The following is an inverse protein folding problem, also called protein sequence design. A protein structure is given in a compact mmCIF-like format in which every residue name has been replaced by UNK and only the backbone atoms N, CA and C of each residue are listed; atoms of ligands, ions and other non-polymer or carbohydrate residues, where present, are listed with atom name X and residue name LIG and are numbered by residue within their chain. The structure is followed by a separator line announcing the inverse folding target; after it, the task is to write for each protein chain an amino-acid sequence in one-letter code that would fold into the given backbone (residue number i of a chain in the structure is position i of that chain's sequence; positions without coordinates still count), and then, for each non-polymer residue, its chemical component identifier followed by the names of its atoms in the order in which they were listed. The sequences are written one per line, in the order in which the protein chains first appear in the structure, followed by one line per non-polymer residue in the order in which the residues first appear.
data_IF_351373830087
#
_entry.id   IF_351373830087
#
_cell.length_a   1.000
_cell.length_b   1.000
_cell.length_c   1.000
_cell.angle_alpha   90.00
_cell.angle_beta   90.00
_cell.angle_gamma   90.00
#
_symmetry.space_group_name_H-M   'P 1'
#
loop_
_entity.id
_entity.type
_entity.pdbx_description
1 polymer ?
#
# COMPACT_ATOMS: atom_id res chain seq x y z
N UNK A 1 51.57 48.48 9.50
CA UNK A 1 50.60 47.69 10.04
C UNK A 1 49.59 47.38 9.35
N UNK A 2 49.54 46.48 8.86
CA UNK A 2 48.12 45.54 7.89
C UNK A 2 48.64 44.01 7.56
N UNK A 3 48.71 43.13 8.28
CA UNK A 3 49.13 41.36 7.87
C UNK A 3 47.77 41.11 8.09
N UNK A 4 47.44 41.03 6.68
CA UNK A 4 46.03 40.38 5.97
C UNK A 4 46.26 38.55 6.62
N UNK A 5 45.61 38.35 7.26
CA UNK A 5 45.39 36.58 7.38
C UNK A 5 44.07 36.02 6.24
N UNK A 6 44.95 35.37 5.16
CA UNK A 6 43.96 34.57 4.54
C UNK A 6 43.35 33.27 5.30
N UNK A 7 42.37 33.24 6.04
CA UNK A 7 41.71 31.89 6.64
C UNK A 7 41.11 31.00 5.35
N UNK A 8 42.42 29.81 5.25
CA UNK A 8 41.83 28.86 4.02
C UNK A 8 40.67 28.02 4.85
N UNK A 9 40.04 28.40 4.40
CA UNK A 9 38.20 27.17 5.36
C UNK A 9 38.68 26.12 4.24
N UNK A 10 38.84 25.50 5.44
CA UNK A 10 38.85 23.64 5.18
C UNK A 10 37.81 23.22 4.92
N UNK A 11 36.83 23.49 4.10
CA UNK A 11 35.71 22.56 3.41
C UNK A 11 35.82 20.94 3.24
N UNK A 12 35.93 20.63 4.28
CA UNK A 12 35.77 18.98 4.36
C UNK A 12 34.42 19.19 3.84
N UNK A 13 34.39 18.19 2.84
CA UNK A 13 33.46 17.86 2.24
C UNK A 13 33.11 16.31 2.34
N UNK A 14 32.52 16.11 3.33
CA UNK A 14 32.08 14.80 4.37
C UNK A 14 31.79 13.79 2.69
N UNK A 15 32.85 13.53 2.44
CA UNK A 15 32.79 12.27 1.50
C UNK A 15 31.92 11.39 2.76
N UNK A 16 30.08 11.32 1.86
CA UNK A 16 29.42 10.26 2.63
C UNK A 16 30.28 9.12 2.31
N UNK A 17 30.11 8.17 3.69
CA UNK A 17 30.74 6.79 3.62
C UNK A 17 29.90 5.89 3.49
N UNK A 18 30.41 5.07 1.92
CA UNK A 18 29.30 4.10 1.36
C UNK A 18 29.76 2.48 2.86
N UNK A 19 28.48 1.60 3.19
CA UNK A 19 28.99 1.25 4.33
C UNK A 19 29.72 0.08 4.08
N UNK A 20 30.99 0.03 5.03
CA UNK A 20 31.81 -1.25 4.63
C UNK A 20 31.23 -2.44 4.44
N UNK A 21 31.82 -3.18 4.04
CA UNK A 21 31.73 -4.62 4.04
C UNK A 21 31.12 -5.09 5.32
N UNK A 22 32.16 -4.99 6.41
CA UNK A 22 31.76 -5.51 7.91
C UNK A 22 30.18 -4.95 8.29
N UNK A 23 29.97 -3.67 8.55
CA UNK A 23 28.73 -3.00 8.78
C UNK A 23 27.44 -3.86 7.72
N UNK A 24 27.37 -3.96 6.31
CA UNK A 24 26.37 -5.01 5.90
C UNK A 24 26.56 -6.25 6.56
N UNK A 25 27.80 -6.70 6.38
CA UNK A 25 27.38 -8.44 7.39
C UNK A 25 27.08 -7.86 8.81
N UNK A 26 27.10 -7.19 9.14
CA UNK A 26 26.50 -7.09 10.94
C UNK A 26 24.95 -6.57 10.49
N UNK A 27 24.57 -5.80 9.82
CA UNK A 27 23.32 -5.86 9.24
C UNK A 27 22.28 -6.89 8.65
N UNK A 28 23.01 -7.85 8.02
CA UNK A 28 22.60 -9.00 7.11
C UNK A 28 22.25 -9.78 8.79
N UNK A 29 23.31 -10.27 9.51
CA UNK A 29 23.37 -10.85 10.96
C UNK A 29 21.65 -10.88 12.06
N UNK A 30 21.73 -9.33 11.88
CA UNK A 30 20.67 -8.65 12.49
C UNK A 30 19.30 -9.16 11.46
N UNK A 31 19.40 -8.62 10.36
CA UNK A 31 18.27 -8.63 9.45
C UNK A 31 17.62 -10.24 9.42
N UNK A 32 18.32 -11.10 9.30
CA UNK A 32 18.04 -12.63 9.56
C UNK A 32 17.77 -12.80 10.78
N UNK A 33 17.81 -12.15 12.06
CA UNK A 33 17.44 -12.63 13.04
C UNK A 33 15.80 -11.75 13.34
N UNK A 34 16.25 -10.67 13.24
CA UNK A 34 14.79 -9.89 13.09
C UNK A 34 13.54 -10.22 12.12
N UNK A 35 13.66 -10.92 11.19
CA UNK A 35 12.44 -10.92 10.32
C UNK A 35 12.79 -13.28 10.34
N UNK A 36 13.05 -13.30 11.26
CA UNK A 36 13.53 -14.97 11.36
C UNK A 36 13.49 -15.71 9.87
N UNK A 37 14.85 -15.34 9.25
CA UNK A 37 14.65 -15.76 8.00
C UNK A 37 15.48 -17.37 8.04
N UNK A 38 15.09 -18.03 7.17
CA UNK A 38 15.76 -19.56 6.76
C UNK A 38 15.61 -19.82 5.70
N UNK A 39 16.82 -20.15 5.02
CA UNK A 39 17.05 -20.27 3.80
C UNK A 39 17.55 -21.89 3.43
N UNK A 40 16.31 -22.62 2.12
CA UNK A 40 16.89 -23.81 2.01
C UNK A 40 18.50 -24.22 1.84
N UNK A 41 19.50 -23.66 1.91
CA UNK A 41 20.74 -24.21 1.20
C UNK A 41 21.84 -22.97 1.54
N UNK A 42 22.81 -23.61 1.74
CA UNK A 42 23.65 -22.57 1.70
C UNK A 42 23.97 -21.55 0.86
N UNK A 43 23.55 -21.87 -0.52
CA UNK A 43 23.68 -21.32 -1.65
C UNK A 43 22.61 -20.53 -2.02
N UNK A 44 21.40 -21.04 -1.07
CA UNK A 44 20.31 -20.06 -1.36
C UNK A 44 20.67 -18.39 0.01
N UNK A 45 21.20 -19.08 1.04
CA UNK A 45 21.41 -17.86 1.88
C UNK A 45 22.64 -17.18 1.57
N UNK A 46 23.98 -17.53 0.67
CA UNK A 46 24.72 -16.51 -0.46
C UNK A 46 24.34 -16.02 -1.53
N UNK A 47 23.01 -16.59 -2.12
CA UNK A 47 22.43 -15.52 -3.17
C UNK A 47 21.69 -14.18 -2.47
N UNK A 48 20.96 -14.86 -1.46
CA UNK A 48 19.66 -13.36 -0.28
C UNK A 48 20.65 -12.70 -0.07
N UNK A 49 22.12 -12.55 0.67
CA UNK A 49 23.09 -12.09 1.08
C UNK A 49 23.69 -11.26 0.23
N UNK A 50 23.89 -11.76 -0.97
CA UNK A 50 24.16 -10.82 -2.31
C UNK A 50 23.02 -9.87 -2.82
N UNK A 51 21.54 -10.14 -2.65
CA UNK A 51 20.76 -8.85 -3.06
C UNK A 51 20.47 -8.24 -1.59
N UNK A 52 21.11 -8.50 -0.36
CA UNK A 52 20.64 -8.43 0.91
C UNK A 52 21.71 -6.90 0.60
N UNK A 53 22.80 -7.44 -0.06
CA UNK A 53 23.90 -6.32 -0.03
C UNK A 53 24.01 -5.01 -1.09
N UNK A 54 23.37 -5.53 -2.06
CA UNK A 54 22.69 -4.65 -3.30
C UNK A 54 21.72 -3.73 -2.50
N UNK A 55 20.69 -4.13 -2.12
CA UNK A 55 19.46 -3.12 -1.69
C UNK A 55 20.65 -2.45 -0.34
N UNK A 56 21.44 -2.45 0.31
CA UNK A 56 21.79 -2.09 1.11
C UNK A 56 22.18 -1.07 1.01
N UNK A 57 23.46 -1.37 -0.09
CA UNK A 57 23.89 0.00 -0.71
C UNK A 57 23.10 0.81 -1.93
N UNK A 58 22.17 0.32 -1.88
CA UNK A 58 20.43 1.24 -2.21
C UNK A 58 20.06 2.17 -1.48
N UNK A 59 19.60 1.82 -0.56
CA UNK A 59 19.57 2.33 1.17
C UNK A 59 20.41 3.39 1.27
N UNK A 60 21.57 3.19 1.19
CA UNK A 60 22.28 4.28 1.83
C UNK A 60 22.62 5.50 0.71
N UNK A 61 22.40 4.73 -0.39
CA UNK A 61 22.82 6.21 -1.17
C UNK A 61 21.42 6.68 -1.44
N UNK A 62 20.28 6.54 -1.40
CA UNK A 62 19.03 6.77 -1.18
C UNK A 62 18.75 7.76 0.21
N UNK A 63 19.23 6.91 0.98
CA UNK A 63 18.62 7.69 2.73
C UNK A 63 19.70 9.02 2.30
N UNK A 64 21.30 9.17 1.78
CA UNK A 64 22.10 10.11 1.84
C UNK A 64 21.52 11.44 0.57
N UNK A 65 20.71 11.23 0.04
CA UNK A 65 19.98 11.95 -0.55
C UNK A 65 18.78 12.57 0.29
N UNK A 66 18.54 11.88 1.08
CA UNK A 66 17.40 12.04 1.91
C UNK A 66 17.69 13.46 3.01
N UNK A 67 18.94 12.84 3.40
CA UNK A 67 19.63 13.66 4.47
C UNK A 67 20.26 14.94 3.67
N UNK A 68 20.17 14.84 3.16
CA UNK A 68 20.75 16.15 2.00
C UNK A 68 19.52 17.22 1.43
N UNK A 69 18.21 16.58 1.80
CA UNK A 69 17.24 17.38 1.54
C UNK A 69 16.47 17.17 0.15
N UNK A 70 17.04 16.33 -1.16
CA UNK A 70 16.76 16.29 -2.30
C UNK A 70 15.89 15.08 -2.85
N UNK A 71 15.08 14.46 -1.98
CA UNK A 71 14.13 13.25 -1.54
C UNK A 71 13.06 13.71 -0.24
N UNK A 72 12.42 13.11 -0.36
CA UNK A 72 11.32 13.64 0.80
C UNK A 72 11.03 11.96 1.44
N UNK A 73 11.61 11.00 1.48
CA UNK A 73 11.23 9.53 1.96
C UNK A 73 12.86 8.81 2.20
N UNK A 74 12.49 8.43 3.40
CA UNK A 74 13.72 7.47 3.64
C UNK A 74 13.57 5.89 3.02
N UNK A 75 14.14 5.15 3.02
CA UNK A 75 14.36 3.84 2.67
C UNK A 75 14.67 2.82 3.41
N UNK A 76 14.13 1.53 4.13
CA UNK A 76 14.90 0.81 5.34
C UNK A 76 15.11 -0.46 4.95
N UNK A 77 15.86 -1.30 5.19
CA UNK A 77 15.59 -2.53 5.71
C UNK A 77 14.22 -3.24 6.35
N UNK A 78 13.02 -3.67 5.57
CA UNK A 78 12.46 -4.51 5.84
C UNK A 78 12.02 -5.97 5.65
N UNK A 79 11.21 -6.71 5.69
CA UNK A 79 10.79 -8.36 5.66
C UNK A 79 11.50 -8.98 3.88
N UNK A 80 12.01 -7.80 3.41
CA UNK A 80 12.03 -7.88 1.70
C UNK A 80 12.77 -7.38 1.46
N UNK A 81 14.14 -7.35 2.24
CA UNK A 81 15.29 -6.59 1.93
C UNK A 81 16.48 -7.37 1.20
N UNK A 82 16.25 -8.88 1.23
CA UNK A 82 16.78 -9.86 0.69
C UNK A 82 16.32 -10.22 -0.83
N UNK A 83 15.25 -9.64 -1.33
CA UNK A 83 14.74 -9.95 -2.64
C UNK A 83 15.05 -8.78 -3.64
N UNK A 84 15.23 -9.38 -5.04
CA UNK A 84 14.90 -8.06 -5.44
C UNK A 84 13.46 -8.07 -5.85
N UNK A 85 13.22 -6.52 -6.65
CA UNK A 85 11.97 -5.90 -6.53
C UNK A 85 11.49 -6.81 -8.06
N UNK A 86 11.42 -7.89 -8.96
CA UNK A 86 10.67 -8.29 -9.67
C UNK A 86 10.29 -9.96 -8.72
N UNK A 87 10.73 -10.40 -8.20
CA UNK A 87 10.71 -11.59 -6.97
C UNK A 87 9.48 -11.21 -6.04
N UNK A 88 9.19 -9.80 -5.06
CA UNK A 88 8.59 -9.54 -4.66
C UNK A 88 7.35 -8.68 -5.56
N UNK A 89 7.30 -8.38 -6.47
CA UNK A 89 5.48 -7.67 -7.62
C UNK A 89 5.18 -8.89 -7.84
N UNK A 90 5.77 -9.74 -8.57
CA UNK A 90 5.64 -11.02 -9.27
C UNK A 90 4.78 -11.78 -8.27
N UNK A 91 5.33 -11.65 -6.92
CA UNK A 91 3.91 -13.05 -5.82
C UNK A 91 3.27 -11.61 -5.15
N UNK A 92 3.30 -10.65 -5.43
CA UNK A 92 2.51 -9.69 -4.09
C UNK A 92 1.55 -8.79 -5.00
N UNK A 93 1.77 -7.91 -6.41
CA UNK A 93 1.06 -7.20 -6.89
C UNK A 93 -0.10 -7.99 -7.74
N UNK A 94 -0.76 -7.93 -7.18
CA UNK A 94 -1.96 -8.79 -7.60
C UNK A 94 -3.37 -8.04 -8.63
N UNK A 95 -2.92 -6.61 -8.76
CA UNK A 95 -3.92 -6.34 -9.57
C UNK A 95 -4.07 -6.15 -11.26
N UNK A 96 -5.14 -7.00 -11.45
CA UNK A 96 -4.95 -6.98 -12.87
C UNK A 96 -5.99 -6.08 -13.99
N UNK A 97 -5.17 -5.20 -14.32
CA UNK A 97 -6.24 -4.31 -15.49
C UNK A 97 -7.02 -5.17 -16.33
N UNK A 98 -6.18 -5.55 -16.86
CA UNK A 98 -6.98 -6.62 -18.03
C UNK A 98 -8.46 -7.42 -18.28
N UNK A 99 -8.93 -7.19 -16.66
CA UNK A 99 -10.02 -8.18 -16.50
C UNK A 99 -11.50 -6.90 -16.89
N UNK A 100 -12.16 -7.39 -17.97
CA UNK A 100 -13.42 -6.70 -17.76
C UNK A 100 -14.68 -6.59 -16.82
N UNK A 101 -14.52 -5.43 -16.75
CA UNK A 101 -15.77 -5.29 -15.36
C UNK A 101 -16.90 -4.48 -16.11
N UNK A 102 -18.01 -4.72 -15.21
CA UNK A 102 -19.33 -4.03 -16.20
C UNK A 102 -19.51 -2.36 -15.98
N UNK A 103 -19.65 -1.43 -16.80
CA UNK A 103 -19.46 -0.12 -16.84
C UNK A 103 -20.69 0.21 -15.61
N UNK A 104 -20.31 1.10 -14.15
CA UNK A 104 -20.61 1.47 -13.02
C UNK A 104 -21.22 3.33 -13.09
N UNK A 105 -21.59 3.54 -11.91
CA UNK A 105 -21.62 5.14 -11.48
C UNK A 105 -20.10 5.88 -11.29
N UNK A 106 -20.00 6.97 -11.81
CA UNK A 106 -18.79 7.94 -11.57
C UNK A 106 -19.06 8.31 -10.82
N UNK A 107 -18.49 8.51 -9.32
CA UNK A 107 -18.33 9.74 -8.64
C UNK A 107 -17.73 11.14 -8.96
N UNK A 108 -17.98 12.40 -8.82
CA UNK A 108 -17.52 13.36 -9.18
C UNK A 108 -17.55 14.32 -7.93
N UNK A 109 -16.56 14.97 -7.53
CA UNK A 109 -16.32 15.59 -6.55
C UNK A 109 -17.35 16.82 -6.52
N UNK A 110 -18.64 17.59 -5.73
CA UNK A 110 -19.33 18.70 -6.02
C UNK A 110 -18.57 19.84 -5.87
N UNK A 111 -19.08 20.57 -6.39
CA UNK A 111 -18.42 22.17 -6.94
C UNK A 111 -18.04 22.14 -5.14
N UNK A 112 -19.29 22.17 -4.31
CA UNK A 112 -18.63 22.91 -2.89
C UNK A 112 -19.01 21.54 -2.12
N UNK A 113 -17.96 21.01 -1.64
CA UNK A 113 -17.32 19.97 -0.64
C UNK A 113 -16.96 19.99 0.10
N UNK A 114 -17.52 19.81 1.91
CA UNK A 114 -16.50 20.19 2.83
C UNK A 114 -14.88 19.26 3.56
N UNK A 115 -14.64 20.67 2.53
CA UNK A 115 -13.15 20.40 2.16
C UNK A 115 -12.63 20.51 3.80
N UNK A 116 -11.90 19.67 4.02
CA UNK A 116 -11.02 19.46 5.06
C UNK A 116 -9.29 19.51 4.88
N UNK A 117 -8.72 20.30 5.55
CA UNK A 117 -6.86 20.14 5.14
C UNK A 117 -6.44 18.88 5.62
N UNK A 118 -6.99 17.85 6.34
CA UNK A 118 -6.70 16.61 6.63
C UNK A 118 -7.95 15.66 6.82
N UNK A 119 -7.54 14.34 6.84
CA UNK A 119 -8.62 13.51 6.99
C UNK A 119 -7.74 12.11 7.20
N UNK A 120 -8.04 11.82 8.25
CA UNK A 120 -7.38 10.36 8.80
C UNK A 120 -8.61 9.19 9.73
N UNK A 121 -9.34 8.29 8.89
CA UNK A 121 -10.30 7.35 9.06
C UNK A 121 -9.88 6.44 10.13
N UNK A 122 -8.35 6.25 10.37
CA UNK A 122 -7.58 5.28 11.34
C UNK A 122 -8.24 6.08 12.84
N UNK A 123 -8.25 7.16 12.84
CA UNK A 123 -8.33 8.13 14.36
C UNK A 123 -10.09 8.37 14.28
N UNK A 124 -10.68 7.48 13.65
CA UNK A 124 -12.30 7.52 13.47
C UNK A 124 -12.50 6.24 13.35
N UNK A 125 -11.78 4.70 13.74
CA UNK A 125 -12.86 3.47 13.80
C UNK A 125 -12.94 2.89 13.04
N UNK A 126 -12.54 3.44 11.88
CA UNK A 126 -13.24 3.15 10.19
C UNK A 126 -11.97 2.40 9.67
N UNK A 127 -11.17 1.75 10.25
CA UNK A 127 -9.63 0.80 9.82
C UNK A 127 -9.33 -0.27 10.48
N UNK A 128 -9.57 -1.29 10.14
CA UNK A 128 -9.13 -2.14 10.66
C UNK A 128 -7.44 -2.47 10.99
N UNK A 129 -6.91 -3.50 11.89
CA UNK A 129 -5.87 -3.56 11.73
C UNK A 129 -4.92 -4.00 10.56
N UNK A 130 -3.67 -3.36 10.28
CA UNK A 130 -3.20 -3.91 8.77
C UNK A 130 -2.83 -5.69 8.89
N UNK A 131 -3.08 -5.90 7.94
CA UNK A 131 -2.74 -7.34 7.45
C UNK A 131 -1.27 -7.94 6.15
N UNK A 132 -1.63 -8.97 6.37
CA UNK A 132 -0.29 -9.44 5.75
C UNK A 132 -1.07 -10.48 4.45
N UNK A 133 -0.80 -10.14 3.19
CA UNK A 133 -1.38 -11.03 2.10
C UNK A 133 0.05 -11.95 1.85
N UNK A 134 1.14 -12.19 2.30
CA UNK A 134 2.39 -13.02 1.99
C UNK A 134 2.10 -13.19 0.67
N UNK A 135 3.13 -14.46 -0.15
CA UNK A 135 3.38 -14.53 -1.37
C UNK A 135 2.28 -14.58 -2.25
N UNK A 136 1.25 -13.82 -1.95
CA UNK A 136 0.07 -14.24 -2.96
C UNK A 136 -0.12 -12.91 -3.18
N UNK A 137 -1.05 -13.41 -4.65
CA UNK A 137 -1.23 -11.63 -5.43
C UNK A 137 -3.15 -11.59 -5.20
N UNK A 138 -3.46 -11.19 -3.91
CA UNK A 138 -4.80 -10.84 -3.44
C UNK A 138 -4.43 -9.60 -2.87
N UNK A 139 -3.74 -8.61 -3.44
CA UNK A 139 -3.77 -7.24 -2.75
C UNK A 139 -5.20 -6.13 -3.16
N UNK A 140 -5.62 -7.27 -4.25
CA UNK A 140 -7.46 -6.84 -5.17
C UNK A 140 -8.08 -7.18 -3.82
N UNK A 141 -7.99 -8.06 -3.30
CA UNK A 141 -9.15 -8.67 -1.85
C UNK A 141 -9.14 -7.95 -0.53
N UNK A 142 -7.33 -7.18 -0.20
CA UNK A 142 -6.90 -6.97 0.99
C UNK A 142 -7.70 -5.46 0.66
N UNK A 143 -7.41 -4.68 -0.36
CA UNK A 143 -8.04 -3.59 -0.90
C UNK A 143 -9.37 -3.07 -0.98
N UNK A 144 -10.75 -4.57 -1.10
CA UNK A 144 -11.90 -4.55 -1.15
C UNK A 144 -12.35 -4.39 0.20
N UNK A 145 -11.65 -5.43 1.18
CA UNK A 145 -12.34 -5.67 2.36
C UNK A 145 -12.10 -4.23 3.57
N UNK A 146 -11.00 -3.64 3.52
CA UNK A 146 -10.99 -2.70 3.63
C UNK A 146 -11.53 -1.69 3.64
N UNK A 147 -12.52 -1.26 2.36
CA UNK A 147 -12.82 -0.25 1.79
C UNK A 147 -14.70 -0.77 2.23
N UNK A 148 -14.96 -2.10 2.36
CA UNK A 148 -16.49 -2.36 2.87
C UNK A 148 -16.48 -2.71 4.55
N UNK A 149 -15.52 -2.80 5.06
CA UNK A 149 -15.04 -2.69 6.51
C UNK A 149 -15.14 -0.76 7.10
N UNK A 150 -14.67 -0.09 6.13
CA UNK A 150 -15.21 0.86 6.56
C UNK A 150 -16.82 1.51 6.42
N UNK A 151 -16.93 1.22 5.37
CA UNK A 151 -18.50 1.75 5.20
C UNK A 151 -19.19 1.14 6.00
N UNK A 152 -18.70 -0.47 6.04
CA UNK A 152 -20.13 -0.87 7.32
C UNK A 152 -19.93 -0.54 9.02
N UNK A 153 -18.68 0.27 9.15
CA UNK A 153 -18.52 0.87 10.23
C UNK A 153 -19.06 1.93 10.12
N UNK A 154 -19.27 2.62 9.38
CA UNK A 154 -20.11 3.61 8.96
C UNK A 154 -21.76 3.95 8.79
N UNK A 155 -21.88 2.82 8.74
CA UNK A 155 -23.58 2.63 8.56
C UNK A 155 -23.65 1.57 10.16
N UNK A 156 -23.14 1.17 10.75
CA UNK A 156 -23.24 0.27 11.91
C UNK A 156 -22.89 0.94 13.19
N UNK A 157 -22.00 1.41 13.46
CA UNK A 157 -20.43 1.81 14.17
C UNK A 157 -19.71 0.79 14.65
N UNK A 158 -19.87 -0.56 14.26
CA UNK A 158 -19.19 -1.74 14.63
C UNK A 158 -17.98 -2.15 13.23
N UNK A 159 -17.04 -2.06 13.97
CA UNK A 159 -15.71 -2.36 13.18
C UNK A 159 -15.53 -4.16 12.99
N UNK A 160 -15.85 -4.57 12.02
CA UNK A 160 -15.64 -6.34 12.00
C UNK A 160 -14.07 -6.64 11.02
N UNK A 161 -13.37 -7.39 11.13
CA UNK A 161 -12.82 -7.60 10.02
C UNK A 161 -13.08 -8.53 9.45
N UNK A 162 -13.18 -8.39 7.95
CA UNK A 162 -13.96 -9.31 6.70
C UNK A 162 -12.94 -9.89 6.36
N UNK A 163 -13.30 -10.96 5.96
CA UNK A 163 -12.58 -12.34 4.79
C UNK A 163 -11.67 -12.06 3.45
N UNK A 164 -10.55 -11.72 3.46
CA UNK A 164 -9.66 -11.62 2.00
C UNK A 164 -10.41 -13.05 1.51
N UNK A 165 -9.58 -14.26 2.41
CA UNK A 165 -9.79 -15.62 1.74
C UNK A 165 -10.87 -15.65 0.89
N UNK A 166 -12.22 -15.28 1.72
CA UNK A 166 -13.67 -15.62 1.22
C UNK A 166 -13.60 -15.21 -0.55
N UNK A 167 -13.29 -13.53 -0.65
CA UNK A 167 -12.81 -13.15 -1.50
C UNK A 167 -12.08 -13.99 -3.02
N UNK A 168 -10.78 -14.74 -2.27
CA UNK A 168 -9.82 -14.85 -3.07
C UNK A 168 -10.11 -15.98 -3.58
N UNK A 169 -11.24 -17.34 -2.80
CA UNK A 169 -11.99 -18.19 -3.32
C UNK A 169 -13.30 -18.19 -3.36
N UNK A 170 -14.00 -17.41 -3.86
CA UNK A 170 -15.47 -17.24 -4.02
C UNK A 170 -15.43 -16.34 -5.13
N UNK A 171 -14.89 -15.53 -5.15
CA UNK A 171 -15.06 -14.58 -6.23
C UNK A 171 -14.14 -14.83 -7.74
N UNK A 172 -14.72 -15.54 -8.18
CA UNK A 172 -14.86 -16.57 -9.55
C UNK A 172 -14.42 -15.54 -10.41
N UNK A 173 -14.64 -14.51 -10.59
CA UNK A 173 -14.78 -13.56 -11.94
C UNK A 173 -12.94 -12.89 -12.07
N UNK A 174 -12.66 -12.59 -10.46
CA UNK A 174 -10.96 -12.46 -10.22
C UNK A 174 -10.75 -14.41 -9.80
N UNK A 175 -8.92 -14.06 -10.09
CA UNK A 175 -8.49 -15.21 -9.85
C UNK A 175 -7.76 -15.15 -8.96
N UNK A 176 -8.25 -15.33 -7.97
CA UNK A 176 -7.59 -15.91 -6.66
C UNK A 176 -6.10 -14.72 -6.45
N UNK A 177 -5.18 -15.49 -5.90
CA UNK A 177 -3.84 -15.37 -5.84
C UNK A 177 -2.94 -14.85 -7.37
N UNK A 178 -3.38 -15.20 -8.21
CA UNK A 178 -3.25 -14.90 -9.29
C UNK A 178 -3.40 -13.47 -9.97
N UNK A 179 -4.12 -12.79 -9.11
CA UNK A 179 -4.74 -11.49 -9.33
C UNK A 179 -6.22 -11.20 -9.21
N UNK A 180 -6.85 -9.79 -9.14
CA UNK A 180 -8.17 -9.03 -9.78
C UNK A 180 -8.04 -7.82 -9.56
N UNK A 181 -9.42 -7.42 -9.59
CA UNK A 181 -9.97 -6.38 -9.17
C UNK A 181 -10.56 -6.02 -8.51
N UNK A 182 -10.44 -4.56 -7.54
CA UNK A 182 -11.51 -4.46 -6.40
C UNK A 182 -13.04 -4.60 -6.66
N UNK A 183 -13.21 -4.05 -8.06
CA UNK A 183 -14.97 -3.71 -8.62
C UNK A 183 -15.44 -5.19 -8.60
N UNK A 184 -14.45 -6.03 -9.51
CA UNK A 184 -15.26 -7.12 -9.34
C UNK A 184 -15.97 -8.01 -8.40
N UNK A 185 -14.61 -7.68 -7.08
CA UNK A 185 -14.96 -8.02 -5.70
C UNK A 185 -16.42 -7.60 -5.28
N UNK A 186 -15.93 -6.35 -5.15
CA UNK A 186 -17.73 -5.58 -4.98
C UNK A 186 -18.74 -5.87 -5.42
N UNK A 187 -18.88 -6.40 -6.88
CA UNK A 187 -20.31 -6.68 -7.61
C UNK A 187 -20.35 -8.53 -6.86
N UNK A 188 -19.20 -9.08 -6.63
CA UNK A 188 -19.21 -10.38 -6.02
C UNK A 188 -20.34 -9.81 -4.83
N UNK A 189 -19.71 -9.41 -3.62
CA UNK A 189 -20.09 -9.62 -2.84
C UNK A 189 -22.07 -8.76 -2.73
N UNK A 190 -21.73 -7.92 -3.98
CA UNK A 190 -23.08 -8.10 -3.93
C UNK A 190 -24.21 -8.42 -4.10
N UNK A 191 -23.83 -9.26 -4.89
CA UNK A 191 -24.23 -11.04 -5.28
C UNK A 191 -24.24 -11.74 -4.27
N UNK A 192 -23.51 -12.36 -3.81
CA UNK A 192 -23.14 -12.97 -2.46
C UNK A 192 -24.37 -12.62 -1.54
N UNK A 193 -24.33 -11.13 -1.00
CA UNK A 193 -25.21 -11.07 -0.15
C UNK A 193 -24.38 -10.74 1.16
N UNK A 194 -23.22 -10.01 1.08
CA UNK A 194 -22.66 -10.15 2.18
C UNK A 194 -20.62 -11.12 2.22
N UNK A 195 -20.11 -10.61 3.37
CA UNK A 195 -18.68 -11.35 2.77
C UNK A 195 -19.24 -12.12 4.55
N UNK A 196 -18.02 -13.20 4.92
CA UNK A 196 -17.66 -13.96 6.32
C UNK A 196 -16.93 -13.09 6.44
N UNK A 197 -16.48 -12.95 8.09
CA UNK A 197 -15.51 -12.54 8.63
C UNK A 197 -14.34 -12.93 8.65
N UNK A 198 -13.02 -12.03 9.05
CA UNK A 198 -12.00 -12.83 9.27
C UNK A 198 -11.79 -14.04 10.37
N UNK A 199 -12.67 -13.98 11.19
CA UNK A 199 -12.27 -15.37 12.14
C UNK A 199 -13.31 -16.77 11.91
N UNK A 200 -14.11 -16.77 11.14
CA UNK A 200 -14.87 -17.58 10.25
C UNK A 200 -13.99 -18.16 9.26
N UNK A 201 -13.75 -17.27 8.39
CA UNK A 201 -13.15 -17.76 7.60
C UNK A 201 -11.49 -17.36 7.27
N UNK A 202 -10.04 -17.38 8.14
CA UNK A 202 -9.64 -17.22 7.64
C UNK A 202 -8.47 -17.35 6.22
N UNK A 203 -7.28 -16.44 6.50
CA UNK A 203 -6.90 -16.18 5.29
C UNK A 203 -5.52 -16.73 5.59
N UNK A 204 -5.25 -17.80 4.49
CA UNK A 204 -4.38 -18.55 3.74
C UNK A 204 -2.94 -18.52 3.21
N UNK A 205 -3.69 -17.17 2.33
CA UNK A 205 -2.26 -17.07 1.00
C UNK A 205 -2.22 -18.26 0.54
N UNK A 206 -2.93 -18.72 0.18
CA UNK A 206 -3.23 -19.98 -1.22
C UNK A 206 -4.56 -19.63 -1.98
N UNK A 207 -5.00 -20.05 -3.17
CA UNK A 207 -6.27 -20.65 -3.58
C UNK A 207 -6.34 -21.54 -3.01
N UNK A 208 -7.94 -21.59 -2.58
CA UNK A 208 -8.93 -22.59 -1.76
C UNK A 208 -10.16 -22.89 -2.50
N UNK A 209 -11.11 -23.79 -1.94
CA UNK A 209 -12.09 -24.08 -2.30
C UNK A 209 -13.25 -23.43 -1.77
N UNK A 210 -13.84 -22.79 -2.67
CA UNK A 210 -15.06 -21.87 -1.78
C UNK A 210 -15.57 -22.37 -0.21
N UNK A 211 -15.58 -21.80 0.75
CA UNK A 211 -16.20 -22.28 1.75
C UNK A 211 -17.34 -21.58 2.57
N UNK A 212 -17.79 -20.52 1.47
CA UNK A 212 -18.55 -19.04 2.23
C UNK A 212 -19.55 -19.90 2.75
N UNK A 213 -20.48 -19.32 4.01
CA UNK A 213 -21.69 -19.94 5.03
C UNK A 213 -22.46 -18.70 5.20
N UNK A 214 -23.27 -18.50 4.63
CA UNK A 214 -24.26 -17.79 4.69
C UNK A 214 -24.67 -17.36 6.27
N UNK A 215 -24.01 -18.56 6.79
CA UNK A 215 -25.44 -18.21 8.34
C UNK A 215 -23.85 -17.46 9.56
N UNK A 216 -22.89 -17.24 8.87
CA UNK A 216 -21.28 -16.87 9.08
C UNK A 216 -21.09 -15.15 8.46
N UNK A 217 -21.85 -15.11 7.63
CA UNK A 217 -21.54 -13.70 6.53
C UNK A 217 -21.90 -12.71 7.73
N UNK A 218 -21.18 -11.51 7.47
CA UNK A 218 -21.85 -9.69 7.94
C UNK A 218 -22.53 -9.86 6.42
N UNK A 219 -24.00 -9.37 7.00
CA UNK A 219 -24.81 -8.62 5.97
C UNK A 219 -24.19 -7.26 5.85
N UNK A 220 -23.64 -7.27 4.52
CA UNK A 220 -22.84 -5.51 4.19
C UNK A 220 -23.81 -4.86 3.23
N UNK A 221 -25.29 -5.33 2.92
CA UNK A 221 -26.50 -4.86 2.38
C UNK A 221 -25.64 -3.89 1.03
N UNK A 222 -24.94 -4.24 0.30
CA UNK A 222 -24.05 -3.34 -1.05
C UNK A 222 -24.63 -3.50 -2.50
N UNK A 223 -25.28 -1.91 -3.11
CA UNK A 223 -25.39 -2.27 -4.18
C UNK A 223 -24.65 -2.12 -4.98
N UNK A 224 -23.30 -2.70 -4.91
CA UNK A 224 -21.98 -2.84 -5.67
C UNK A 224 -21.72 -1.72 -5.50
N UNK A 225 -20.93 -1.28 -6.57
CA UNK A 225 -19.64 -0.21 -6.43
C UNK A 225 -19.90 1.31 -6.76
N UNK A 226 -18.93 2.44 -6.71
CA UNK A 226 -19.28 3.24 -7.39
C UNK A 226 -17.50 3.77 -8.11
N UNK A 227 -17.49 3.89 -8.98
CA UNK A 227 -15.75 4.24 -9.76
C UNK A 227 -15.73 5.67 -9.50
N UNK A 228 -14.45 6.25 -8.51
CA UNK A 228 -14.34 8.09 -8.78
C UNK A 228 -13.81 8.34 -9.55
N UNK A 229 -14.31 9.46 -10.63
CA UNK A 229 -13.45 10.17 -11.56
C UNK A 229 -11.76 10.11 -11.55
N UNK A 230 -11.04 9.76 -12.78
CA UNK A 230 -10.35 9.58 -12.37
C UNK A 230 -9.28 10.98 -12.28
N UNK A 231 -9.11 11.68 -11.35
CA UNK A 231 -8.85 13.14 -10.36
C UNK A 231 -8.08 12.89 -9.16
N UNK A 232 -6.98 13.40 -8.86
CA UNK A 232 -6.72 13.75 -7.20
C UNK A 232 -8.03 13.95 -6.40
N UNK A 233 -8.43 15.40 -7.37
CA UNK A 233 -9.91 15.96 -6.39
C UNK A 233 -11.18 15.08 -6.36
N UNK A 234 -11.25 14.36 -7.34
CA UNK A 234 -12.37 13.61 -7.14
C UNK A 234 -12.07 12.48 -6.05
N UNK A 235 -10.71 12.29 -6.26
CA UNK A 235 -10.45 11.28 -4.77
C UNK A 235 -10.52 12.00 -3.38
N UNK A 236 -10.21 13.10 -4.03
CA UNK A 236 -10.11 13.80 -2.35
C UNK A 236 -11.34 13.92 -1.44
N UNK A 237 -12.04 14.45 -2.57
CA UNK A 237 -13.56 14.69 -2.19
C UNK A 237 -14.46 13.10 -2.05
N UNK A 238 -14.02 12.09 -2.38
CA UNK A 238 -14.61 10.78 -2.21
C UNK A 238 -13.82 10.27 -1.05
N UNK A 239 -12.70 10.39 -0.19
CA UNK A 239 -12.33 10.68 0.83
C UNK A 239 -12.51 10.71 1.49
N UNK A 240 -12.97 11.94 1.82
CA UNK A 240 -13.47 12.78 2.72
C UNK A 240 -14.64 12.93 3.00
N UNK A 241 -15.52 12.49 1.61
CA UNK A 241 -17.18 12.40 1.90
C UNK A 241 -17.71 11.02 2.55
N UNK A 242 -17.09 9.88 1.63
CA UNK A 242 -17.39 8.75 1.76
C UNK A 242 -17.16 7.77 3.03
N UNK A 243 -15.60 8.21 2.92
CA UNK A 243 -14.63 6.54 3.46
C UNK A 243 -13.71 6.20 3.17
N UNK A 244 -12.70 5.25 3.75
CA UNK A 244 -11.48 4.59 2.66
C UNK A 244 -12.03 4.26 1.69
N UNK A 245 -11.14 4.00 0.65
CA UNK A 245 -11.44 4.31 -0.43
C UNK A 245 -9.92 3.10 -1.05
N UNK A 246 -10.85 1.97 -1.68
CA UNK A 246 -9.76 1.40 -2.57
C UNK A 246 -9.07 2.37 -3.56
N UNK A 247 -8.01 1.86 -3.51
CA UNK A 247 -7.46 2.47 -5.03
C UNK A 247 -6.02 1.20 -5.89
N UNK A 248 -5.88 1.36 -7.03
CA UNK A 248 -5.11 0.79 -7.50
C UNK A 248 -3.31 2.08 -7.53
N UNK A 249 -2.52 1.67 -7.22
CA UNK A 249 -1.15 2.01 -7.86
C UNK A 249 -0.35 1.50 -8.63
N UNK A 250 0.90 2.33 -8.90
CA UNK A 250 1.78 1.38 -9.45
C UNK A 250 3.19 1.11 -8.25
N UNK A 251 3.18 0.13 -7.93
CA UNK A 251 4.24 -0.33 -6.95
C UNK A 251 5.40 -1.09 -7.59
N UNK A 252 5.69 -1.00 -8.27
CA UNK A 252 6.65 -2.07 -9.46
C UNK A 252 8.07 -1.27 -8.98
N UNK A 253 8.36 -0.49 -8.49
CA UNK A 253 9.38 0.36 -8.03
C UNK A 253 10.64 0.02 -6.42
N UNK A 254 11.89 -0.56 -6.67
CA UNK A 254 12.42 -0.83 -5.77
C UNK A 254 12.71 0.15 -4.36
N UNK A 255 12.15 1.56 -4.30
CA UNK A 255 12.15 2.45 -3.36
C UNK A 255 10.55 2.20 -2.90
N UNK A 256 9.63 1.44 -3.58
CA UNK A 256 8.55 1.29 -2.98
C UNK A 256 8.80 -0.26 -1.92
N UNK A 257 8.84 -1.11 -2.49
CA UNK A 257 9.72 -2.30 -1.97
C UNK A 257 9.88 -1.86 -0.38
N UNK A 258 11.18 -0.98 -0.67
CA UNK A 258 12.05 -0.95 0.60
C UNK A 258 11.73 0.38 1.37
N UNK A 259 10.33 1.11 1.17
CA UNK A 259 9.54 2.49 1.83
C UNK A 259 9.99 2.17 3.34
N UNK A 260 10.20 2.87 4.17
CA UNK A 260 10.53 2.88 5.57
C UNK A 260 9.27 4.12 6.23
N UNK A 261 9.70 5.40 5.71
CA UNK A 261 8.88 6.80 6.04
C UNK A 261 8.97 7.94 5.26
N UNK A 262 8.00 8.77 5.58
CA UNK A 262 8.20 10.35 5.16
C UNK A 262 7.10 10.27 3.80
N UNK A 263 7.30 11.24 2.69
CA UNK A 263 6.11 11.13 1.65
C UNK A 263 6.71 10.63 0.46
N UNK A 264 6.35 10.11 0.31
CA UNK A 264 7.05 9.13 -0.96
C UNK A 264 7.04 9.47 -2.03
N UNK A 265 7.73 9.73 -3.13
CA UNK A 265 7.71 10.83 -4.53
C UNK A 265 8.94 9.41 -5.16
N UNK A 266 8.08 8.98 -5.99
CA UNK A 266 9.15 7.77 -6.86
C UNK A 266 8.71 8.49 -8.72
N UNK A 267 10.21 9.56 -9.54
CA UNK A 267 9.97 10.03 -10.33
C UNK A 267 9.63 9.22 -11.31
N UNK A 268 9.72 7.62 -11.52
CA UNK A 268 9.57 6.51 -12.31
C UNK A 268 8.05 5.99 -12.06
N UNK A 269 7.57 6.22 -11.47
CA UNK A 269 6.12 5.80 -10.89
C UNK A 269 5.22 5.71 -12.28
N UNK A 270 4.98 4.74 -12.57
CA UNK A 270 3.60 5.53 -13.59
C UNK A 270 2.12 5.77 -13.00
N UNK A 271 1.58 6.53 -13.99
CA UNK A 271 0.00 6.96 -13.19
C UNK A 271 -0.81 5.80 -14.38
N UNK A 272 -0.05 4.84 -15.27
CA UNK A 272 -0.94 3.77 -15.90
C UNK A 272 -1.05 2.71 -15.58
N UNK A 273 0.96 2.50 -14.99
CA UNK A 273 1.03 0.98 -14.93
C UNK A 273 0.49 0.50 -13.81
N UNK A 274 -0.73 0.70 -13.56
CA UNK A 274 -1.23 -0.36 -12.15
C UNK A 274 -1.01 -1.57 -11.82
N UNK A 275 -0.74 -1.68 -10.57
CA UNK A 275 -0.10 -3.72 -10.68
C UNK A 275 -0.45 -3.77 -9.00
N UNK A 276 -0.73 -3.04 -8.59
CA UNK A 276 -1.10 -3.09 -6.64
C UNK A 276 -2.09 -2.23 -6.03
N UNK A 277 -2.78 -3.16 -5.34
CA UNK A 277 -4.60 -2.38 -4.67
C UNK A 277 -4.04 -2.51 -3.44
N UNK A 278 -4.45 -1.06 -2.93
CA UNK A 278 -4.05 -0.47 -1.82
C UNK A 278 -5.34 0.02 -1.53
N UNK A 279 -5.52 0.73 -0.31
CA UNK A 279 -6.39 1.61 0.63
C UNK A 279 -6.17 2.94 1.02
N UNK A 280 -6.87 4.18 0.61
CA UNK A 280 -6.66 5.43 0.43
C UNK A 280 -7.46 5.45 2.01
N UNK A 281 -6.60 5.64 2.80
CA UNK A 281 -7.77 6.15 4.69
C UNK A 281 -7.39 7.33 4.66
N UNK A 282 -7.18 8.22 4.43
CA UNK A 282 -7.10 9.91 4.80
C UNK A 282 -5.88 10.36 3.84
N UNK A 283 -5.91 11.64 3.76
CA UNK A 283 -4.71 12.66 3.18
C UNK A 283 -4.15 13.62 4.60
N UNK A 284 -3.18 14.49 3.93
CA UNK A 284 -2.71 15.87 4.77
C UNK A 284 -1.93 16.40 3.96
N UNK A 285 -1.28 17.49 4.74
CA UNK A 285 -0.24 18.42 4.09
C UNK A 285 0.32 18.76 5.50
N UNK A 286 1.78 18.41 5.40
CA UNK A 286 2.86 19.22 5.98
C UNK A 286 3.62 20.35 5.53
N UNK A 287 3.66 21.11 6.58
CA UNK A 287 4.80 22.58 6.27
C UNK A 287 6.06 22.47 5.57
N UNK A 288 6.15 23.10 4.55
CA UNK A 288 5.80 23.87 3.77
C UNK A 288 4.59 24.25 3.12
N UNK A 289 4.05 22.94 2.43
CA UNK A 289 3.07 22.85 1.36
C UNK A 289 3.02 20.97 0.76
N UNK A 290 3.57 20.22 1.83
CA UNK A 290 4.18 18.83 1.61
C UNK A 290 2.52 17.97 1.73
N UNK A 291 1.98 17.80 0.42
CA UNK A 291 0.47 17.09 0.45
C UNK A 291 1.18 15.24 0.28
N UNK A 292 -0.05 14.88 0.92
CA UNK A 292 0.07 13.69 0.88
C UNK A 292 -0.85 12.82 1.57
N UNK A 293 -1.26 12.03 0.27
CA UNK A 293 -2.38 10.82 1.07
C UNK A 293 -1.80 9.92 2.10
N UNK A 294 -2.76 9.02 2.67
CA UNK A 294 -2.22 8.12 3.73
C UNK A 294 -2.90 6.89 2.91
N UNK A 295 -2.30 5.79 2.70
CA UNK A 295 -2.18 4.49 2.28
C UNK A 295 -1.98 3.63 3.11
N UNK A 296 -2.69 2.25 3.17
CA UNK A 296 -3.18 1.56 4.38
C UNK A 296 -2.67 -0.10 2.94
N UNK A 297 -1.19 -0.13 3.09
CA UNK A 297 -1.20 -1.31 2.63
C UNK A 297 -1.24 -2.48 3.15
N UNK A 298 -1.08 -3.88 2.49
CA UNK A 298 -1.43 -5.34 3.07
C UNK A 298 -0.43 -6.01 2.92
N UNK A 299 1.30 -5.61 3.52
CA UNK A 299 2.46 -6.17 3.55
C UNK A 299 2.51 -6.43 4.46
N UNK A 300 1.99 -6.50 5.55
CA UNK A 300 2.40 -6.34 7.03
C UNK A 300 2.61 -4.87 8.05
N UNK A 301 2.78 -5.18 9.08
CA UNK A 301 2.59 -3.96 10.14
C UNK A 301 4.25 -3.68 9.91
N UNK A 302 4.89 -4.55 9.62
CA UNK A 302 6.46 -4.40 9.74
C UNK A 302 7.30 -3.45 8.25
N UNK A 303 6.36 -3.22 7.25
CA UNK A 303 6.99 -2.72 6.56
C UNK A 303 6.13 -0.81 6.35
N UNK A 304 6.94 -0.11 5.85
CA UNK A 304 6.86 0.43 5.80
C UNK A 304 6.24 2.04 7.37
N UNK A 305 5.73 3.01 7.09
CA UNK A 305 5.10 3.23 8.35
C UNK A 305 3.97 2.86 9.49
N UNK A 306 4.12 1.70 10.05
CA UNK A 306 3.57 0.23 10.78
C UNK A 306 2.39 -0.12 9.50
N UNK A 307 2.99 -0.49 8.72
CA UNK A 307 1.97 -0.78 7.40
C UNK A 307 1.48 0.34 6.41
N UNK A 308 1.65 1.54 6.79
CA UNK A 308 0.97 2.31 5.74
C UNK A 308 2.26 2.98 4.79
N UNK A 309 2.13 3.95 4.28
CA UNK A 309 2.66 4.28 3.37
C UNK A 309 1.82 5.83 2.95
N UNK A 310 2.80 7.12 3.23
CA UNK A 310 2.36 8.27 2.81
C UNK A 310 2.58 8.64 1.24
N UNK A 311 1.99 9.16 0.63
CA UNK A 311 2.09 9.27 -1.27
C UNK A 311 1.72 10.11 -1.59
N UNK A 312 3.17 10.99 -2.42
CA UNK A 312 2.80 12.34 -2.70
C UNK A 312 1.01 12.46 -3.20
N UNK A 313 0.82 13.46 -2.82
CA UNK A 313 -0.24 14.04 -3.19
C UNK A 313 -0.79 15.26 -4.07
N UNK A 314 -1.59 15.51 -5.49
CA UNK A 314 -1.49 16.58 -6.05
C UNK A 314 0.13 16.63 -6.90
N UNK A 315 0.19 15.72 -7.16
CA UNK A 315 1.85 15.59 -7.87
C UNK A 315 1.47 14.67 -9.10
N UNK A 316 0.27 15.26 -10.34
CA UNK A 316 0.51 14.82 -11.32
C UNK A 316 -0.70 13.26 -11.28
N UNK A 317 -1.32 13.00 -10.42
CA UNK A 317 -1.62 11.55 -10.34
C UNK A 317 -0.59 10.53 -10.06
N UNK A 318 0.62 10.97 -8.63
CA UNK A 318 1.55 10.42 -8.83
C UNK A 318 1.24 8.89 -8.48
N UNK A 319 2.16 7.55 -9.08
CA UNK A 319 1.92 6.24 -9.05
C UNK A 319 0.72 5.80 -9.24
N UNK A 320 -0.69 6.74 -10.26
CA UNK A 320 -1.53 6.63 -10.43
C UNK A 320 -2.55 6.38 -9.64
N UNK A 321 -2.38 6.77 -8.16
CA UNK A 321 -3.32 6.45 -6.64
C UNK A 321 -5.06 6.85 -7.02
N UNK A 322 -4.92 7.80 -8.32
CA UNK A 322 -6.32 8.31 -8.66
C UNK A 322 -6.85 7.14 -9.60
N UNK A 323 -6.19 6.52 -10.45
CA UNK A 323 -6.55 5.89 -12.01
C UNK A 323 -7.35 5.33 -11.71
N UNK A 324 -7.13 4.57 -10.69
CA UNK A 324 -8.31 3.14 -10.03
C UNK A 324 -8.99 3.11 -8.98
N UNK A 325 -9.70 4.00 -8.75
CA UNK A 325 -10.13 4.34 -7.53
C UNK A 325 -11.77 3.80 -7.36
N UNK A 326 -11.85 3.10 -6.51
CA UNK A 326 -13.60 2.71 -6.51
C UNK A 326 -13.68 2.23 -4.53
N UNK A 327 -15.51 2.36 -4.61
CA UNK A 327 -15.71 1.86 -3.01
C UNK A 327 -17.24 1.66 -3.58
N UNK A 328 -17.37 0.58 -2.45
CA UNK A 328 -18.48 -0.09 -2.39
C UNK A 328 -19.59 1.34 -1.34
N UNK A 329 -20.73 0.82 -2.09
CA UNK A 329 -22.44 1.79 -1.55
C UNK A 329 -23.19 0.52 -0.82
N UNK A 330 -23.18 0.72 0.72
CA UNK A 330 -23.98 0.06 1.06
C UNK A 330 -25.39 1.26 1.31
N UNK A 331 -26.25 0.26 0.96
CA UNK A 331 -27.43 0.99 1.34
C UNK A 331 -28.01 0.85 2.66
N UNK A 332 -29.18 2.09 2.16
CA UNK A 332 -29.80 2.57 3.59
C UNK A 332 -29.69 3.85 4.02
N UNK A 333 -28.43 4.54 3.30
CA UNK A 333 -28.51 5.99 3.90
C UNK A 333 -29.59 7.20 3.42
#
# INVERSE_FOLDING_TARGET
MKTFIILAACVVAALAAVPSEQEIQAHWEEFKTTHAKTYASPVEEAYRAKVFKENSLRIAKHNERFDSGEVTFKVGYNQYADMHTHEVTEKMNGYRRGLKKPSNTVFKAPLNWPWSKKVDWRSKGFVTPVKDQGECGSCWAFSTTGALEGQHFKKTGKLVSLSEQNLVDCSTANHGCDGGLMDLAFEYVRVNGGLDTEESYPYTATNGTCLFRPEDKVDLHTSGYVDVHSTEKDLEAAVSMIGPISVGIDASNWSFQLYKSGIYYEPFCSSEAIDHGVLAVGYGTEFPNKQYWIVKNSWGPKWGEDGYIRMARNKKNHCGIATKASYPTILGL
#
